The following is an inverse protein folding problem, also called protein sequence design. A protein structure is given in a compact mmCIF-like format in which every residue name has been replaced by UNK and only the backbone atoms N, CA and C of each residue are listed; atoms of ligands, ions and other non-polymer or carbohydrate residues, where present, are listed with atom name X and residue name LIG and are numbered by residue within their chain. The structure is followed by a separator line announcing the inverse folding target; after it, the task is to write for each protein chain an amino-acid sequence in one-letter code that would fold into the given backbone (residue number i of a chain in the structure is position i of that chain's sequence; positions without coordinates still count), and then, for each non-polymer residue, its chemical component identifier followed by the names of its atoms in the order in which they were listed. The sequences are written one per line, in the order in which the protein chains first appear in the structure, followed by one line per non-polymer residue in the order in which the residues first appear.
data_IF_760935659937
#
_entry.id   IF_760935659937
#
_cell.length_a   1.000
_cell.length_b   1.000
_cell.length_c   1.000
_cell.angle_alpha   90.00
_cell.angle_beta   90.00
_cell.angle_gamma   90.00
#
_symmetry.space_group_name_H-M   'P 1'
#
loop_
_entity.id
_entity.type
_entity.pdbx_description
1 polymer ?
#
# COMPACT_ATOMS: atom_id res chain seq x y z
N UNK A 1 18.22 30.34 19.61
CA UNK A 1 17.22 30.17 18.95
C UNK A 1 16.46 28.96 18.38
N UNK A 2 15.21 29.27 18.12
CA UNK A 2 14.32 28.10 17.51
C UNK A 2 15.04 28.02 16.05
N UNK A 3 15.35 26.87 15.82
CA UNK A 3 15.89 27.24 14.48
C UNK A 3 14.67 26.05 13.95
N UNK A 4 13.82 27.30 12.87
CA UNK A 4 12.19 26.43 12.08
C UNK A 4 12.95 25.49 10.96
N UNK A 5 12.33 23.83 11.85
CA UNK A 5 12.47 22.78 11.04
C UNK A 5 11.78 22.71 9.59
N UNK A 6 12.89 23.41 8.93
CA UNK A 6 12.51 23.83 7.49
C UNK A 6 12.73 22.65 7.11
N UNK A 7 11.34 21.89 5.97
CA UNK A 7 11.62 20.70 5.59
C UNK A 7 12.79 20.47 4.68
N UNK A 8 13.84 19.09 4.88
CA UNK A 8 14.58 19.24 3.72
C UNK A 8 13.95 18.99 2.51
N UNK A 9 14.71 19.28 1.23
CA UNK A 9 14.29 19.36 -0.06
C UNK A 9 13.79 17.87 -0.20
N UNK A 10 14.79 17.26 0.44
CA UNK A 10 14.63 15.78 -0.34
C UNK A 10 13.48 15.19 0.08
N UNK A 11 13.07 15.98 1.83
CA UNK A 11 11.72 15.10 2.35
C UNK A 11 10.74 15.72 1.76
N UNK A 12 10.68 17.18 1.11
CA UNK A 12 9.18 17.74 0.85
C UNK A 12 9.10 16.81 -0.82
N UNK A 13 10.28 16.69 -1.53
CA UNK A 13 10.25 15.98 -3.17
C UNK A 13 9.62 14.48 -2.84
N UNK A 14 10.01 13.89 -2.11
CA UNK A 14 10.01 12.45 -1.57
C UNK A 14 8.24 12.29 -1.23
N UNK A 15 7.97 12.97 -0.01
CA UNK A 15 6.17 13.21 0.15
C UNK A 15 5.42 13.68 -1.16
N UNK A 16 6.07 14.82 -1.95
CA UNK A 16 5.10 15.04 -3.27
C UNK A 16 5.23 13.88 -4.24
N UNK A 17 6.34 12.70 -4.58
CA UNK A 17 5.81 11.41 -5.02
C UNK A 17 5.18 10.46 -4.32
N UNK A 18 5.39 10.32 -3.28
CA UNK A 18 4.90 9.85 -2.61
C UNK A 18 2.56 10.12 -2.58
N UNK A 19 2.49 11.13 -2.51
CA UNK A 19 0.90 12.05 -2.79
C UNK A 19 0.45 11.54 -4.50
N UNK A 20 2.00 11.88 -5.62
CA UNK A 20 1.24 11.74 -6.60
C UNK A 20 1.01 9.97 -7.10
N UNK A 21 1.68 9.19 -6.11
CA UNK A 21 1.66 7.45 -6.62
C UNK A 21 0.54 7.03 -5.58
N UNK A 22 0.02 7.95 -4.49
CA UNK A 22 -1.28 7.19 -4.10
C UNK A 22 -2.73 8.02 -5.10
N UNK A 23 -2.69 9.25 -5.43
CA UNK A 23 -3.72 9.65 -6.58
C UNK A 23 -3.44 8.68 -7.46
N UNK A 24 -2.99 8.19 -8.07
CA UNK A 24 -2.87 7.75 -9.52
C UNK A 24 -3.17 6.62 -8.81
N UNK A 25 -2.56 5.31 -8.17
CA UNK A 25 -3.15 4.06 -7.81
C UNK A 25 -4.59 4.58 -7.33
N UNK A 26 -5.18 5.28 -6.53
CA UNK A 26 -6.51 5.46 -6.05
C UNK A 26 -7.46 5.72 -7.76
N UNK A 27 -6.75 6.31 -8.54
CA UNK A 27 -7.56 6.68 -10.19
C UNK A 27 -7.53 5.38 -10.45
N UNK A 28 -6.11 4.73 -10.43
CA UNK A 28 -6.38 3.17 -11.29
C UNK A 28 -7.53 2.36 -10.61
N UNK A 29 -7.45 1.90 -9.05
CA UNK A 29 -8.59 1.22 -8.87
C UNK A 29 -10.28 1.86 -9.18
N UNK A 30 -10.75 2.81 -9.00
CA UNK A 30 -11.76 3.52 -9.70
C UNK A 30 -12.06 3.50 -11.50
N UNK A 31 -10.96 3.55 -11.92
CA UNK A 31 -11.35 3.27 -13.01
C UNK A 31 -11.24 2.07 -13.72
N UNK A 32 -10.55 1.63 -13.66
CA UNK A 32 -10.48 -0.41 -13.23
C UNK A 32 -10.53 -1.28 -12.38
N UNK A 33 -11.72 -1.23 -11.68
CA UNK A 33 -12.36 -1.56 -10.29
C UNK A 33 -11.91 -2.80 -10.42
N UNK A 34 -10.93 -3.69 -9.46
CA UNK A 34 -10.75 -5.10 -9.27
C UNK A 34 -12.21 -5.99 -8.58
N UNK A 35 -12.22 -7.29 -9.37
CA UNK A 35 -13.40 -8.16 -8.53
C UNK A 35 -12.92 -8.26 -6.92
N UNK A 36 -12.27 -8.54 -6.55
CA UNK A 36 -11.37 -8.32 -5.10
C UNK A 36 -10.51 -7.26 -4.97
N UNK A 37 -10.51 -6.46 -4.15
CA UNK A 37 -9.15 -5.63 -3.65
C UNK A 37 -8.72 -6.36 -1.92
N UNK A 38 -7.63 -6.89 -2.05
CA UNK A 38 -6.81 -6.68 -1.16
C UNK A 38 -5.70 -5.57 -0.32
N UNK A 39 -6.06 -5.72 0.73
CA UNK A 39 -5.70 -4.39 1.25
C UNK A 39 -5.08 -5.00 2.42
N UNK A 40 -3.65 -5.26 2.32
CA UNK A 40 -2.41 -5.15 3.78
C UNK A 40 -2.33 -3.83 4.60
N UNK A 41 -2.16 -4.00 5.77
CA UNK A 41 -2.14 -3.10 6.62
C UNK A 41 -0.47 -3.17 7.00
N UNK A 42 -0.06 -1.99 6.32
CA UNK A 42 1.48 -1.92 5.77
C UNK A 42 1.63 -0.25 5.95
N UNK A 43 0.71 0.87 6.35
CA UNK A 43 0.97 1.97 6.48
C UNK A 43 1.89 2.29 6.92
N UNK A 44 2.37 1.61 8.35
CA UNK A 44 3.30 2.40 9.11
C UNK A 44 4.62 1.57 9.25
N UNK A 45 4.53 0.92 7.60
CA UNK A 45 5.65 0.40 6.95
C UNK A 45 6.44 1.68 6.39
N UNK A 46 8.12 1.63 6.27
CA UNK A 46 8.38 2.61 5.76
C UNK A 46 9.59 1.76 4.32
N UNK A 47 9.61 2.70 3.14
CA UNK A 47 10.51 1.86 2.19
C UNK A 47 11.85 1.12 2.06
N UNK A 48 12.23 1.99 3.32
CA UNK A 48 13.54 1.30 3.56
C UNK A 48 13.62 0.22 5.08
N UNK A 49 12.68 0.01 5.31
CA UNK A 49 12.14 -0.95 6.81
C UNK A 49 12.33 -2.82 5.96
N UNK A 50 13.91 -2.85 5.17
CA UNK A 50 13.97 -4.38 4.68
C UNK A 50 13.91 -5.39 5.68
N UNK A 51 14.62 -4.95 7.42
CA UNK A 51 14.19 -5.86 8.50
C UNK A 51 12.95 -6.43 8.49
N UNK A 52 11.72 -6.25 8.05
CA UNK A 52 10.67 -6.43 8.14
C UNK A 52 10.04 -7.45 7.41
N UNK A 53 10.61 -7.87 6.26
CA UNK A 53 10.26 -8.37 5.04
C UNK A 53 9.59 -9.75 5.55
N UNK A 54 9.95 -10.34 6.65
CA UNK A 54 8.85 -11.56 6.81
C UNK A 54 7.69 -11.20 7.12
N UNK A 55 7.80 -10.32 8.12
CA UNK A 55 6.28 -9.58 8.66
C UNK A 55 5.10 -9.27 7.73
N UNK A 56 5.78 -8.78 6.57
CA UNK A 56 5.11 -7.37 5.61
C UNK A 56 4.98 -9.26 5.01
N UNK A 57 5.44 -9.96 4.35
CA UNK A 57 5.07 -11.31 3.65
C UNK A 57 3.56 -12.35 4.29
N UNK A 58 3.85 -12.34 5.87
CA UNK A 58 2.79 -13.08 6.35
C UNK A 58 1.74 -12.42 6.45
N UNK A 59 1.43 -10.92 6.59
CA UNK A 59 0.53 -10.33 6.37
C UNK A 59 -0.07 -9.87 5.13
N UNK A 60 0.20 -9.90 3.99
CA UNK A 60 0.11 -10.17 2.46
C UNK A 60 -0.84 -11.63 2.59
N UNK A 61 0.32 -12.48 2.95
CA UNK A 61 -0.29 -14.20 3.06
C UNK A 61 -1.80 -14.04 3.71
N UNK A 62 -1.97 -13.74 5.12
CA UNK A 62 -2.82 -14.28 6.16
C UNK A 62 -4.10 -13.05 5.47
N UNK A 63 -4.16 -11.97 4.85
CA UNK A 63 -5.03 -10.95 4.26
C UNK A 63 -5.51 -11.61 2.78
N UNK A 64 -4.90 -12.44 2.07
CA UNK A 64 -4.86 -13.10 0.67
C UNK A 64 -6.17 -14.28 1.33
N UNK A 65 -5.44 -15.20 2.47
CA UNK A 65 -6.06 -16.30 3.21
C UNK A 65 -7.29 -15.92 3.53
N UNK A 66 -7.92 -14.74 4.10
CA UNK A 66 -8.77 -14.32 4.73
C UNK A 66 -10.27 -13.95 3.61
N UNK A 67 -9.53 -13.62 2.19
CA UNK A 67 -10.70 -13.67 1.27
C UNK A 67 -10.52 -14.78 -0.04
N UNK A 68 -10.15 -16.09 1.03
CA UNK A 68 -9.89 -17.16 -0.36
C UNK A 68 -11.14 -17.72 -1.03
N UNK A 69 -12.35 -17.58 0.08
CA UNK A 69 -13.26 -17.79 -0.40
C UNK A 69 -13.87 -17.34 -1.75
N UNK A 70 -13.68 -15.22 -1.71
CA UNK A 70 -14.14 -14.79 -2.55
C UNK A 70 -13.41 -14.65 -3.98
N UNK A 71 -12.40 -15.23 -3.36
CA UNK A 71 -11.67 -15.60 -4.74
C UNK A 71 -11.71 -16.83 -5.19
N UNK A 72 -11.91 -17.67 -4.62
CA UNK A 72 -12.33 -19.49 -5.07
C UNK A 72 -13.74 -19.28 -6.29
N UNK A 73 -14.85 -17.78 -5.53
CA UNK A 73 -16.02 -17.54 -6.24
C UNK A 73 -15.79 -16.99 -7.72
N UNK A 74 -14.79 -16.09 -7.92
CA UNK A 74 -14.30 -15.48 -9.20
C UNK A 74 -13.68 -15.64 -9.90
N UNK A 75 -12.75 -17.22 -9.39
CA UNK A 75 -12.39 -17.91 -10.44
C UNK A 75 -12.78 -19.25 -10.89
N UNK A 76 -13.73 -19.15 -10.23
CA UNK A 76 -15.00 -20.32 -10.77
C UNK A 76 -16.11 -19.72 -11.92
N UNK A 77 -16.06 -18.44 -11.96
CA UNK A 77 -17.14 -17.42 -12.78
C UNK A 77 -18.18 -17.85 -11.91
N UNK A 78 -18.63 -17.91 -10.54
CA UNK A 78 -19.61 -17.44 -9.86
C UNK A 78 -19.84 -16.32 -9.46
#
# INVERSE_FOLDING_TARGET
EKKEDIPDFLNVYRQSVDIMEMQISRLGLRLNPPDILITPDLGHIKLMDFDLGKEIIKEGYEKTLARIDDIRRVVNGE
#
